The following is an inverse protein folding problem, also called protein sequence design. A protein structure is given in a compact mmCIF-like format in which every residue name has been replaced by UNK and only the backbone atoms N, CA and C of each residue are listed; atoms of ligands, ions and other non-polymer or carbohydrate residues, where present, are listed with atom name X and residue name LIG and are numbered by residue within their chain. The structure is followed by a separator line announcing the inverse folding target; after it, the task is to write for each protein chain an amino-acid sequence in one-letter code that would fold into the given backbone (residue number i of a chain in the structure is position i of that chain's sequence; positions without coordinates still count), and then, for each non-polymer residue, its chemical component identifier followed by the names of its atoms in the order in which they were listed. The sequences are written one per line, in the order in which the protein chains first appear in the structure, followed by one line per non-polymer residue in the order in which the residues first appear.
data_IF_497285963713
#
_entry.id   IF_497285963713
#
_cell.length_a   1.000
_cell.length_b   1.000
_cell.length_c   1.000
_cell.angle_alpha   90.00
_cell.angle_beta   90.00
_cell.angle_gamma   90.00
#
_symmetry.space_group_name_H-M   'P 1'
#
loop_
_entity.id
_entity.type
_entity.pdbx_description
1 polymer ?
#
# COMPACT_ATOMS: atom_id res chain seq x y z
N UNK A 1 23.40 -9.49 7.63
CA UNK A 1 23.10 -9.19 8.87
C UNK A 1 21.37 -8.81 9.22
N UNK A 2 20.87 -8.96 7.85
CA UNK A 2 19.38 -8.80 7.59
C UNK A 2 18.85 -9.86 8.35
N UNK A 3 19.48 -11.32 7.70
CA UNK A 3 18.76 -12.12 7.37
C UNK A 3 18.58 -13.47 9.06
N UNK A 4 19.55 -13.28 9.75
CA UNK A 4 20.08 -13.35 10.95
C UNK A 4 18.86 -12.72 11.90
N UNK A 5 18.71 -11.34 11.24
CA UNK A 5 17.86 -10.43 12.15
C UNK A 5 16.27 -11.17 11.98
N UNK A 6 16.04 -11.24 11.08
CA UNK A 6 14.68 -12.17 10.35
C UNK A 6 14.38 -13.43 11.00
N UNK A 7 15.46 -14.43 10.94
CA UNK A 7 15.02 -15.69 11.11
C UNK A 7 15.21 -15.69 13.05
N UNK A 8 15.90 -14.74 13.77
CA UNK A 8 15.25 -14.36 15.20
C UNK A 8 14.01 -13.46 15.22
N UNK A 9 13.55 -12.81 14.48
CA UNK A 9 12.05 -12.52 14.89
C UNK A 9 11.37 -14.10 14.37
N UNK A 10 11.09 -14.62 13.54
CA UNK A 10 10.62 -15.69 13.59
C UNK A 10 10.77 -16.78 14.65
N UNK A 11 11.72 -16.82 15.30
CA UNK A 11 12.16 -17.35 16.58
C UNK A 11 11.35 -17.11 17.34
N UNK A 12 11.46 -15.45 17.88
CA UNK A 12 10.38 -14.82 18.37
C UNK A 12 9.27 -14.95 18.44
N UNK A 13 8.52 -14.81 17.86
CA UNK A 13 7.20 -14.80 17.04
C UNK A 13 6.72 -16.64 17.56
N UNK A 14 7.48 -17.29 17.37
CA UNK A 14 7.67 -18.69 17.57
C UNK A 14 6.86 -19.22 19.69
N UNK A 15 8.04 -18.64 19.91
CA UNK A 15 8.33 -18.40 21.95
C UNK A 15 6.74 -17.81 21.80
N UNK A 16 6.81 -16.47 21.65
CA UNK A 16 5.93 -15.56 22.16
C UNK A 16 4.16 -15.71 21.83
N UNK A 17 4.13 -16.04 20.40
CA UNK A 17 2.45 -15.79 20.08
C UNK A 17 1.36 -17.40 20.94
N UNK A 18 2.33 -18.43 21.37
CA UNK A 18 1.89 -19.33 22.19
C UNK A 18 1.46 -18.91 23.43
N UNK A 19 2.35 -17.29 24.36
CA UNK A 19 2.09 -16.52 25.38
C UNK A 19 1.63 -15.62 25.45
N UNK A 20 0.92 -14.77 24.35
CA UNK A 20 0.23 -13.71 23.90
C UNK A 20 -0.69 -13.57 24.85
N UNK A 21 -1.29 -12.84 25.80
CA UNK A 21 -2.75 -12.70 26.18
C UNK A 21 -3.33 -11.44 25.87
N UNK A 22 -2.88 -10.53 24.77
CA UNK A 22 -4.17 -9.47 24.15
C UNK A 22 -3.32 -8.23 24.77
N UNK A 23 -2.24 -7.70 24.87
CA UNK A 23 -1.88 -6.68 25.36
C UNK A 23 -1.68 -5.78 24.52
N UNK A 24 -1.25 -4.60 24.83
CA UNK A 24 -0.51 -3.13 24.18
C UNK A 24 0.66 -3.77 23.35
N UNK A 25 1.34 -4.55 24.10
CA UNK A 25 2.94 -4.92 23.84
C UNK A 25 2.91 -6.49 22.67
N UNK A 26 1.22 -7.23 22.94
CA UNK A 26 1.22 -7.90 22.00
C UNK A 26 0.56 -7.46 20.38
N UNK A 27 -0.09 -6.41 21.01
CA UNK A 27 -0.54 -5.49 19.69
C UNK A 27 0.95 -4.84 18.89
N UNK A 28 1.56 -3.98 19.52
CA UNK A 28 2.95 -3.86 19.04
C UNK A 28 3.63 -4.88 18.18
N UNK A 29 3.99 -6.27 18.83
CA UNK A 29 4.93 -6.79 18.25
C UNK A 29 4.23 -7.40 16.73
N UNK A 30 2.50 -7.72 16.86
CA UNK A 30 2.08 -8.54 15.94
C UNK A 30 1.97 -7.13 14.49
N UNK A 31 2.02 -6.19 14.66
CA UNK A 31 2.27 -4.73 13.89
C UNK A 31 3.69 -4.70 13.27
N UNK A 32 4.30 -4.68 14.16
CA UNK A 32 5.84 -4.65 13.70
C UNK A 32 5.95 -6.07 12.98
N UNK A 33 5.50 -7.11 13.55
CA UNK A 33 5.76 -8.78 12.72
C UNK A 33 5.26 -8.38 10.93
N UNK A 34 4.13 -7.75 11.07
CA UNK A 34 3.66 -7.25 9.83
C UNK A 34 4.91 -6.67 8.59
N UNK A 35 5.32 -5.66 9.50
CA UNK A 35 6.27 -5.20 8.33
C UNK A 35 7.31 -5.75 8.27
N UNK A 36 7.76 -6.24 9.20
CA UNK A 36 9.05 -7.22 8.99
C UNK A 36 8.74 -8.54 8.21
N UNK A 37 7.46 -8.68 8.03
CA UNK A 37 7.06 -10.33 6.95
C UNK A 37 7.22 -9.71 5.80
N UNK A 38 6.46 -8.34 5.84
CA UNK A 38 6.60 -7.58 4.37
C UNK A 38 7.89 -7.31 3.66
N UNK A 39 8.72 -7.28 4.68
CA UNK A 39 10.23 -6.66 3.78
C UNK A 39 10.88 -7.86 3.82
N UNK A 40 10.40 -8.80 3.76
CA UNK A 40 11.10 -9.94 3.47
C UNK A 40 10.22 -11.07 2.54
N UNK A 41 9.34 -10.36 1.53
CA UNK A 41 8.55 -11.14 0.71
C UNK A 41 7.49 -12.30 0.84
N UNK A 42 7.52 -11.95 2.42
CA UNK A 42 6.29 -12.87 2.97
C UNK A 42 5.22 -12.29 3.40
N UNK A 43 4.19 -12.27 2.31
CA UNK A 43 3.12 -11.74 2.50
C UNK A 43 1.75 -12.40 3.16
N UNK A 44 2.33 -13.50 3.37
CA UNK A 44 1.21 -14.61 3.62
C UNK A 44 1.27 -14.13 5.34
N UNK A 45 2.80 -14.46 5.59
CA UNK A 45 3.14 -14.24 7.18
C UNK A 45 2.54 -13.31 7.28
N UNK A 46 2.94 -11.99 6.90
CA UNK A 46 2.43 -10.64 6.80
C UNK A 46 1.06 -10.67 7.51
N UNK A 47 0.18 -10.88 5.96
CA UNK A 47 -1.13 -11.34 6.70
C UNK A 47 -1.80 -12.17 7.78
N UNK A 48 -1.22 -12.97 8.23
CA UNK A 48 -1.50 -13.93 9.57
C UNK A 48 -0.76 -13.06 10.97
N UNK A 49 -0.06 -12.34 10.49
CA UNK A 49 0.75 -11.47 11.53
C UNK A 49 -0.81 -9.92 11.77
N UNK A 50 -0.86 -9.86 10.55
CA UNK A 50 -2.22 -8.76 10.54
C UNK A 50 -3.40 -8.88 11.40
N UNK A 51 -4.08 -10.41 10.78
CA UNK A 51 -5.03 -10.82 11.46
C UNK A 51 -4.75 -11.19 13.35
N UNK A 52 -3.55 -11.21 13.34
CA UNK A 52 -3.31 -11.01 15.07
C UNK A 52 -3.08 -9.63 15.52
N UNK A 53 -2.72 -8.95 15.01
CA UNK A 53 -2.88 -7.68 15.08
C UNK A 53 -3.91 -6.89 15.13
N UNK A 54 -4.86 -7.42 14.44
CA UNK A 54 -6.65 -6.99 14.77
C UNK A 54 -7.27 -7.54 15.66
N UNK A 55 -7.28 -9.19 15.74
CA UNK A 55 -7.63 -9.40 17.44
C UNK A 55 -6.73 -9.15 18.43
N UNK A 56 -6.22 -8.85 18.72
CA UNK A 56 -5.41 -7.86 20.07
C UNK A 56 -6.23 -6.38 20.02
N UNK A 57 -6.37 -5.89 18.53
CA UNK A 57 -6.80 -4.46 19.13
C UNK A 57 -7.95 -4.46 19.36
N UNK A 58 -9.05 -5.78 19.40
CA UNK A 58 -10.62 -5.78 19.16
C UNK A 58 -10.29 -5.73 20.96
N UNK A 59 -9.47 -6.83 21.40
CA UNK A 59 -9.04 -7.32 23.06
C UNK A 59 -8.80 -6.01 23.83
N UNK A 60 -7.98 -5.20 23.38
CA UNK A 60 -7.49 -3.74 23.97
C UNK A 60 -8.70 -3.03 24.10
N UNK A 61 -9.56 -3.02 23.04
CA UNK A 61 -10.80 -2.23 23.39
C UNK A 61 -10.34 -0.63 22.07
N UNK A 62 -9.59 -1.38 21.18
CA UNK A 62 -8.71 -0.14 20.18
C UNK A 62 -10.40 -0.01 19.51
N UNK A 63 -11.20 -0.63 19.16
CA UNK A 63 -12.10 -0.28 18.29
C UNK A 63 -13.23 0.39 19.03
N UNK A 64 -13.59 0.75 20.11
CA UNK A 64 -14.31 1.35 21.22
C UNK A 64 -13.80 2.78 22.07
N UNK A 65 -12.58 3.21 21.71
CA UNK A 65 -11.56 4.09 22.10
C UNK A 65 -12.71 4.93 22.00
N UNK A 66 -13.54 5.86 21.89
CA UNK A 66 -14.16 7.17 21.62
C UNK A 66 -15.73 6.13 22.30
N UNK A 67 -16.32 5.20 23.07
CA UNK A 67 -17.63 4.90 23.31
C UNK A 67 -17.25 4.94 25.06
N UNK A 68 -16.44 5.34 26.09
CA UNK A 68 -16.55 5.33 27.16
C UNK A 68 -15.55 6.47 27.76
N UNK A 69 -15.71 7.90 27.17
CA UNK A 69 -15.39 8.95 27.54
C UNK A 69 -16.64 9.59 28.11
N UNK A 70 -17.10 9.08 29.33
CA UNK A 70 -18.03 9.56 30.58
C UNK A 70 -17.40 10.82 31.30
N UNK A 71 -18.12 11.67 31.62
CA UNK A 71 -17.64 12.82 31.77
C UNK A 71 -17.15 12.67 33.54
N UNK A 72 -17.49 11.87 34.16
CA UNK A 72 -16.83 11.63 35.45
C UNK A 72 -15.44 11.00 36.16
N UNK A 73 -14.68 10.70 34.85
CA UNK A 73 -13.08 9.89 35.32
C UNK A 73 -12.01 10.92 34.73
N UNK A 74 -11.21 11.14 35.45
CA UNK A 74 -10.18 12.38 34.66
C UNK A 74 -9.87 11.49 33.58
N UNK A 75 -10.22 11.94 32.32
CA UNK A 75 -10.45 11.09 31.16
C UNK A 75 -9.07 10.61 30.95
N UNK A 76 -8.49 9.76 30.03
CA UNK A 76 -7.22 9.03 29.56
C UNK A 76 -6.69 10.23 28.93
N UNK A 77 -4.95 10.30 29.31
CA UNK A 77 -3.83 11.45 28.60
C UNK A 77 -4.69 11.57 27.31
N UNK A 78 -4.91 12.42 26.99
CA UNK A 78 -5.06 12.97 25.39
C UNK A 78 -3.83 12.39 24.37
N UNK A 79 -2.74 11.95 24.55
CA UNK A 79 -1.75 11.56 24.03
C UNK A 79 -2.14 9.80 23.79
N UNK A 80 -2.71 9.34 24.20
CA UNK A 80 -2.49 8.13 24.49
C UNK A 80 -3.90 7.47 24.05
N UNK A 81 -5.14 8.65 23.86
CA UNK A 81 -6.30 9.14 23.13
C UNK A 81 -5.62 8.73 21.77
N UNK A 82 -5.00 9.57 21.81
CA UNK A 82 -4.72 10.10 20.01
C UNK A 82 -4.05 8.82 19.56
N UNK A 83 -2.93 8.31 20.10
CA UNK A 83 -2.01 7.16 19.82
C UNK A 83 -3.05 6.17 19.24
N UNK A 84 -3.88 6.10 20.43
CA UNK A 84 -4.64 4.91 20.16
C UNK A 84 -5.56 4.83 18.80
N UNK A 85 -6.22 6.11 18.53
CA UNK A 85 -7.03 6.66 17.36
C UNK A 85 -5.94 6.41 16.16
N UNK A 86 -4.89 6.58 16.35
CA UNK A 86 -3.76 6.54 15.04
C UNK A 86 -3.66 5.31 14.46
N UNK A 87 -3.45 4.45 15.30
CA UNK A 87 -3.46 2.67 15.52
C UNK A 87 -4.52 1.85 14.89
N UNK A 88 -5.75 2.88 15.51
CA UNK A 88 -6.28 2.14 15.18
C UNK A 88 -7.08 2.35 13.01
N UNK A 89 -6.73 4.29 13.06
CA UNK A 89 -7.29 3.92 11.57
C UNK A 89 -5.76 3.55 10.48
N UNK A 90 -4.91 3.32 11.21
CA UNK A 90 -3.74 2.18 10.49
C UNK A 90 -3.76 1.31 10.01
N UNK A 91 -4.70 0.46 11.39
CA UNK A 91 -5.52 -0.99 11.04
C UNK A 91 -6.45 -0.80 10.05
N UNK A 92 -7.19 0.25 9.34
CA UNK A 92 -8.16 0.04 8.44
C UNK A 92 -7.07 0.35 7.37
N UNK A 93 -6.73 1.39 7.56
CA UNK A 93 -5.83 1.36 5.77
C UNK A 93 -5.07 0.34 5.43
N UNK A 94 -4.33 -0.68 6.46
CA UNK A 94 -3.60 -1.71 6.23
C UNK A 94 -4.61 -2.59 5.81
N UNK A 95 -5.86 -2.77 6.32
CA UNK A 95 -6.81 -4.26 5.68
C UNK A 95 -7.60 -3.83 4.44
N UNK A 96 -7.57 -2.67 4.29
CA UNK A 96 -7.76 -2.24 3.07
C UNK A 96 -6.71 -2.23 1.97
N UNK A 97 -5.28 -2.46 2.20
CA UNK A 97 -4.42 -2.64 1.29
C UNK A 97 -3.74 -3.87 0.82
N UNK A 98 -4.24 -4.98 2.16
CA UNK A 98 -3.84 -6.36 1.48
C UNK A 98 -4.99 -6.65 1.02
N UNK A 99 -6.08 -6.58 0.81
CA UNK A 99 -7.74 -6.90 0.31
C UNK A 99 -7.07 -6.17 -1.21
N UNK A 100 -6.65 -5.24 -1.63
CA UNK A 100 -6.72 -4.24 -2.87
C UNK A 100 -5.19 -4.77 -3.61
N UNK A 101 -4.36 -4.73 -2.56
CA UNK A 101 -2.76 -5.29 -3.52
C UNK A 101 -2.79 -6.74 -3.58
N UNK A 102 -2.83 -7.62 -2.33
CA UNK A 102 -2.52 -8.92 -2.48
C UNK A 102 -3.75 -9.25 -2.26
N UNK A 103 -5.16 -9.29 -2.43
CA UNK A 103 -5.92 -10.40 -2.60
C UNK A 103 -6.53 -10.86 -1.20
N UNK A 104 -6.13 -10.61 -0.39
CA UNK A 104 -6.43 -10.78 1.26
C UNK A 104 -8.14 -10.27 1.85
N UNK A 105 -9.02 -11.15 2.01
CA UNK A 105 -9.79 -11.40 2.73
C UNK A 105 -10.20 -9.85 3.72
N UNK A 106 -11.27 -8.83 3.64
CA UNK A 106 -11.33 -7.83 4.26
C UNK A 106 -12.00 -8.52 5.96
N UNK A 107 -10.76 -8.03 7.02
CA UNK A 107 -11.03 -8.45 8.05
C UNK A 107 -11.97 -7.77 8.88
N UNK A 108 -11.86 -6.13 8.46
CA UNK A 108 -12.63 -5.19 9.06
C UNK A 108 -14.05 -4.94 8.80
N UNK A 109 -14.90 -5.59 7.21
CA UNK A 109 -15.78 -4.94 6.49
C UNK A 109 -17.25 -4.89 7.53
N UNK A 110 -17.41 -5.97 8.41
CA UNK A 110 -18.23 -5.87 9.55
C UNK A 110 -18.37 -4.44 10.54
N UNK A 111 -17.47 -4.47 10.83
CA UNK A 111 -16.97 -3.56 12.04
C UNK A 111 -17.18 -2.07 11.68
N UNK A 112 -16.68 -1.58 10.30
CA UNK A 112 -16.39 -0.16 10.02
C UNK A 112 -17.88 0.54 10.53
N UNK A 113 -18.58 0.48 10.31
CA UNK A 113 -20.47 0.81 10.68
C UNK A 113 -20.37 1.25 11.98
N UNK A 114 -19.45 0.20 13.33
CA UNK A 114 -20.04 -0.25 14.51
C UNK A 114 -18.71 1.01 15.30
N UNK A 115 -17.36 0.84 14.46
CA UNK A 115 -16.07 0.95 15.44
C UNK A 115 -16.72 2.79 15.36
N UNK A 116 -16.94 3.09 16.52
CA UNK A 116 -16.90 4.70 17.10
C UNK A 116 -15.49 5.06 17.61
N UNK A 117 -14.34 5.87 16.59
CA UNK A 117 -13.24 5.81 16.83
C UNK A 117 -13.37 6.96 15.85
N UNK A 118 -12.89 8.71 16.32
CA UNK A 118 -12.73 9.70 15.62
C UNK A 118 -11.39 9.72 15.26
N UNK A 119 -11.48 10.47 13.97
CA UNK A 119 -9.99 11.30 13.51
C UNK A 119 -8.70 11.43 14.34
N UNK A 120 -7.55 11.16 14.41
CA UNK A 120 -6.47 11.78 15.39
C UNK A 120 -6.73 13.15 15.22
N UNK A 121 -6.06 13.68 16.68
CA UNK A 121 -6.04 15.34 16.25
C UNK A 121 -4.73 15.09 15.29
N UNK A 122 -4.30 16.84 14.48
CA UNK A 122 -3.96 17.07 13.75
C UNK A 122 -2.47 17.50 14.36
N UNK A 123 -2.53 18.40 15.64
CA UNK A 123 -1.63 18.73 16.56
C UNK A 123 -1.97 18.00 17.91
N UNK A 124 -0.26 18.35 18.53
CA UNK A 124 -1.05 18.25 19.71
C UNK A 124 -1.32 19.41 20.64
N UNK A 125 -2.38 19.38 21.40
CA UNK A 125 -3.02 20.74 22.13
C UNK A 125 -2.71 21.20 22.88
N UNK A 126 -1.42 22.10 22.97
CA UNK A 126 -0.72 22.15 23.81
C UNK A 126 0.86 22.81 23.57
N UNK A 127 1.81 22.01 22.76
CA UNK A 127 2.94 21.76 22.58
C UNK A 127 3.19 22.78 21.10
N UNK A 128 3.89 24.17 21.56
CA UNK A 128 4.49 25.05 20.60
C UNK A 128 5.55 24.15 19.93
N UNK A 129 5.66 23.21 20.07
CA UNK A 129 6.76 22.16 19.25
C UNK A 129 6.34 21.87 18.07
N UNK A 130 7.00 22.21 16.62
CA UNK A 130 6.38 22.22 15.19
C UNK A 130 6.04 20.59 15.03
N UNK A 131 4.77 20.01 15.31
CA UNK A 131 4.27 18.61 14.82
C UNK A 131 5.12 18.38 13.35
N UNK A 132 5.56 17.23 13.39
CA UNK A 132 6.55 17.18 12.40
C UNK A 132 5.33 16.95 10.92
N UNK A 133 5.80 18.06 10.23
CA UNK A 133 4.47 18.02 9.19
C UNK A 133 4.20 17.24 8.04
N UNK A 134 5.54 16.18 7.82
CA UNK A 134 5.57 15.43 7.16
C UNK A 134 4.34 13.92 7.67
N UNK A 135 4.54 14.07 9.16
CA UNK A 135 3.63 13.40 9.80
C UNK A 135 2.03 13.29 9.91
N UNK A 136 1.85 14.80 9.65
CA UNK A 136 0.46 15.13 9.80
C UNK A 136 -0.12 15.32 7.83
N UNK A 137 1.05 15.62 7.35
CA UNK A 137 0.25 15.41 5.87
C UNK A 137 0.14 13.87 5.76
N UNK A 138 1.08 12.83 6.38
CA UNK A 138 0.47 11.49 5.83
C UNK A 138 -0.35 10.89 6.35
N UNK A 139 -0.88 11.70 7.68
CA UNK A 139 -1.95 10.85 8.31
C UNK A 139 -3.27 11.53 7.67
N UNK A 140 -3.05 12.82 7.30
CA UNK A 140 -4.40 13.61 6.25
C UNK A 140 -4.57 12.49 4.91
N UNK A 141 -3.71 12.46 4.15
CA UNK A 141 -3.27 11.50 2.61
C UNK A 141 -3.81 10.06 3.08
N UNK A 142 -3.25 9.00 4.09
CA UNK A 142 -4.03 8.34 4.69
C UNK A 142 -5.41 8.12 4.73
N UNK A 143 -5.74 8.88 5.52
CA UNK A 143 -7.14 9.13 5.96
C UNK A 143 -8.30 9.43 4.64
N UNK A 144 -7.86 10.48 3.92
CA UNK A 144 -8.67 10.58 2.63
C UNK A 144 -8.29 9.66 1.62
N UNK A 145 -7.69 9.20 1.43
CA UNK A 145 -7.49 8.02 0.24
C UNK A 145 -7.80 6.19 1.00
N UNK A 146 -7.80 6.37 2.15
CA UNK A 146 -9.10 5.43 3.04
C UNK A 146 -10.38 5.59 2.65
N UNK A 147 -11.03 6.65 2.79
CA UNK A 147 -12.39 6.60 2.27
C UNK A 147 -12.53 6.30 1.11
N UNK A 148 -11.91 7.07 0.05
CA UNK A 148 -11.52 6.55 -1.51
C UNK A 148 -11.68 5.36 -1.73
N UNK A 149 -11.32 4.38 -1.20
CA UNK A 149 -10.54 2.84 -1.07
C UNK A 149 -12.37 2.25 -0.73
N UNK A 150 -12.71 2.83 0.05
CA UNK A 150 -14.00 2.81 0.84
C UNK A 150 -15.28 2.51 -0.41
N UNK A 151 -15.43 3.79 -1.04
CA UNK A 151 -15.75 4.21 -1.97
C UNK A 151 -16.07 3.17 -2.95
N UNK A 152 -14.73 3.10 -3.69
CA UNK A 152 -14.18 1.99 -4.86
C UNK A 152 -14.71 0.75 -4.53
N UNK A 153 -14.49 0.22 -3.21
CA UNK A 153 -15.34 -1.59 -2.58
C UNK A 153 -16.73 -1.57 -2.96
N UNK A 154 -17.37 -0.16 -2.56
CA UNK A 154 -18.77 -0.29 -2.81
C UNK A 154 -19.24 -0.39 -3.81
N UNK A 155 -18.16 0.74 -4.81
CA UNK A 155 -19.18 0.54 -6.71
C UNK A 155 -18.45 -0.80 -7.37
N UNK A 156 -17.51 -1.67 -6.68
CA UNK A 156 -16.96 -2.69 -7.44
C UNK A 156 -18.31 -3.67 -6.53
N UNK A 157 -18.92 -3.79 -5.92
CA UNK A 157 -19.76 -4.72 -4.95
C UNK A 157 -20.90 -5.04 -5.45
N UNK A 158 -21.30 -3.81 -5.61
CA UNK A 158 -22.60 -3.17 -6.41
C UNK A 158 -22.38 -3.72 -7.84
N UNK A 159 -21.23 -3.17 -8.78
CA UNK A 159 -20.63 -3.75 -9.98
C UNK A 159 -20.80 -5.33 -10.19
N UNK A 160 -20.31 -6.19 -9.66
CA UNK A 160 -20.38 -7.45 -9.03
C UNK A 160 -21.89 -8.02 -9.02
N UNK A 161 -22.68 -7.53 -8.47
CA UNK A 161 -23.95 -7.85 -8.71
C UNK A 161 -24.69 -7.26 -9.87
N UNK A 162 -24.57 -5.95 -10.22
CA UNK A 162 -25.24 -5.81 -11.55
C UNK A 162 -24.25 -5.30 -12.06
N UNK A 163 -24.33 -5.62 -13.29
CA UNK A 163 -23.09 -4.70 -14.57
C UNK A 163 -23.57 -3.37 -14.63
N UNK A 164 -22.18 -2.84 -14.72
CA UNK A 164 -22.75 -0.90 -14.69
C UNK A 164 -21.74 -0.41 -15.86
N UNK A 165 -22.14 -0.08 -16.17
CA UNK A 165 -21.37 0.38 -17.47
C UNK A 165 -20.57 1.61 -17.90
N UNK A 166 -21.11 2.77 -16.42
CA UNK A 166 -20.15 3.64 -15.85
C UNK A 166 -19.32 3.28 -14.59
N UNK A 167 -19.23 2.04 -14.35
CA UNK A 167 -18.01 1.60 -13.04
C UNK A 167 -16.65 1.84 -13.51
N UNK A 168 -16.25 1.83 -15.05
CA UNK A 168 -14.81 2.16 -15.17
C UNK A 168 -14.78 3.86 -15.27
N UNK A 169 -15.33 4.64 -16.02
CA UNK A 169 -15.43 6.30 -15.55
C UNK A 169 -15.36 7.17 -13.89
N UNK A 170 -16.47 5.91 -13.07
CA UNK A 170 -16.44 6.37 -11.43
C UNK A 170 -14.89 6.24 -11.05
N UNK A 171 -14.47 4.20 -11.44
CA UNK A 171 -13.62 4.33 -10.78
C UNK A 171 -12.01 5.48 -11.40
N UNK A 172 -12.20 6.01 -12.52
CA UNK A 172 -11.45 6.76 -12.91
C UNK A 172 -11.23 8.17 -12.31
N UNK A 173 -12.43 8.58 -11.46
CA UNK A 173 -13.05 9.64 -10.94
C UNK A 173 -12.26 9.68 -9.84
N UNK A 174 -12.37 8.26 -8.86
CA UNK A 174 -11.75 8.09 -8.13
C UNK A 174 -10.46 8.25 -8.39
N UNK A 175 -9.50 7.63 -9.17
CA UNK A 175 -8.09 7.80 -9.38
C UNK A 175 -7.76 9.23 -9.21
N UNK A 176 -8.69 10.19 -10.55
CA UNK A 176 -8.28 11.68 -10.03
C UNK A 176 -8.27 12.37 -8.67
N UNK A 177 -9.31 11.81 -7.45
CA UNK A 177 -9.42 12.16 -6.37
C UNK A 177 -8.05 11.78 -5.91
N UNK A 178 -7.04 10.28 -5.91
CA UNK A 178 -6.32 10.65 -5.41
C UNK A 178 -5.09 11.19 -6.19
N UNK A 179 -4.76 11.23 -7.39
CA UNK A 179 -3.72 12.36 -7.97
C UNK A 179 -3.87 13.84 -7.62
N UNK A 180 -5.51 14.45 -7.59
CA UNK A 180 -5.38 15.62 -6.69
C UNK A 180 -5.22 16.09 -5.34
N UNK A 181 -5.36 14.96 -4.48
CA UNK A 181 -4.81 14.81 -3.08
C UNK A 181 -3.01 15.29 -3.46
N UNK A 182 -2.22 14.28 -4.52
CA UNK A 182 -0.79 13.87 -4.54
C UNK A 182 -0.19 15.46 -4.86
N UNK A 183 -0.90 15.78 -5.65
CA UNK A 183 -0.90 17.41 -6.67
C UNK A 183 -0.92 18.26 -5.41
N UNK A 184 -2.05 18.50 -4.66
CA UNK A 184 -2.40 19.54 -3.38
C UNK A 184 -1.03 19.70 -2.73
N UNK A 185 -0.26 18.61 -2.35
CA UNK A 185 0.01 18.79 -1.51
C UNK A 185 1.69 18.55 -1.92
N UNK A 186 2.18 18.45 -2.95
CA UNK A 186 2.90 18.57 -4.20
C UNK A 186 4.29 17.35 -3.88
N UNK A 187 3.35 16.26 -3.26
CA UNK A 187 4.11 14.73 -3.34
C UNK A 187 5.10 14.29 -4.26
N UNK A 188 5.27 14.58 -5.45
CA UNK A 188 6.53 15.10 -6.69
C UNK A 188 7.38 15.73 -6.45
N UNK A 189 7.00 17.50 -5.94
CA UNK A 189 8.25 17.77 -5.42
C UNK A 189 8.88 17.73 -4.14
N UNK A 190 8.33 16.92 -2.75
CA UNK A 190 8.28 16.07 -2.21
C UNK A 190 9.39 15.00 -2.29
N UNK A 191 8.94 14.52 -3.39
CA UNK A 191 9.85 13.35 -3.90
C UNK A 191 10.79 13.92 -4.52
N UNK A 192 11.20 14.71 -5.20
CA UNK A 192 12.38 14.97 -5.97
C UNK A 192 13.44 15.98 -4.89
N UNK A 193 12.90 15.91 -3.44
CA UNK A 193 13.64 16.75 -2.28
C UNK A 193 14.12 15.28 -1.20
N UNK A 194 13.56 14.23 -1.61
CA UNK A 194 13.93 12.90 -1.00
C UNK A 194 15.30 12.97 -0.62
N UNK A 195 16.44 13.12 -1.65
CA UNK A 195 18.04 13.17 -1.10
C UNK A 195 18.14 13.99 -0.13
N UNK A 196 17.76 15.19 0.37
CA UNK A 196 17.52 16.41 1.49
C UNK A 196 16.72 15.86 2.45
N UNK A 197 15.55 15.03 2.27
CA UNK A 197 14.44 14.73 2.97
C UNK A 197 14.98 13.79 4.70
N UNK A 198 16.61 13.39 4.43
CA UNK A 198 16.85 12.52 6.09
C UNK A 198 15.90 11.40 6.31
N UNK A 199 15.66 11.32 7.87
CA UNK A 199 14.78 9.69 8.31
C UNK A 199 13.39 10.20 7.99
N UNK A 200 12.61 10.77 6.89
CA UNK A 200 11.58 11.21 6.75
C UNK A 200 11.62 10.38 4.90
N UNK A 201 12.19 10.14 4.24
CA UNK A 201 12.59 9.61 3.17
C UNK A 201 11.52 8.41 2.89
N UNK A 202 11.66 7.16 3.73
CA UNK A 202 10.34 6.57 3.65
C UNK A 202 9.00 6.86 3.86
N UNK A 203 8.78 7.80 4.32
CA UNK A 203 7.40 8.50 4.97
C UNK A 203 7.30 8.86 3.56
N UNK A 204 7.79 9.89 3.16
CA UNK A 204 6.92 10.60 1.41
C UNK A 204 7.30 9.74 0.64
N UNK A 205 8.19 8.55 0.20
CA UNK A 205 8.03 7.76 -0.71
C UNK A 205 7.35 6.78 -0.41
N UNK A 206 6.58 6.33 0.56
CA UNK A 206 5.38 5.35 1.31
C UNK A 206 4.77 6.04 0.58
N UNK A 207 4.14 7.53 0.71
CA UNK A 207 2.90 8.15 0.31
C UNK A 207 2.87 7.86 -1.47
N UNK A 208 3.90 8.33 -1.77
CA UNK A 208 3.92 8.29 -2.99
C UNK A 208 3.59 6.47 -3.86
N UNK A 209 4.33 5.99 -3.30
CA UNK A 209 3.88 4.21 -4.21
C UNK A 209 2.60 3.66 -3.50
N UNK A 210 2.11 3.86 -2.65
CA UNK A 210 1.07 3.70 -2.28
C UNK A 210 0.02 4.20 -3.22
N UNK A 211 0.14 5.71 -3.29
CA UNK A 211 -1.31 6.26 -3.73
C UNK A 211 -0.95 5.73 -5.59
N UNK A 212 0.19 5.73 -6.31
CA UNK A 212 0.27 4.54 -7.50
C UNK A 212 0.11 3.08 -7.45
N UNK A 213 -0.17 2.68 -6.36
CA UNK A 213 -0.37 1.25 -5.89
C UNK A 213 -1.55 0.80 -6.42
N UNK A 214 -2.84 2.01 -5.54
CA UNK A 214 -4.11 1.89 -5.36
C UNK A 214 -4.51 1.96 -6.69
N UNK A 215 -4.17 3.17 -7.24
CA UNK A 215 -4.45 3.49 -8.52
C UNK A 215 -4.19 2.31 -9.57
N UNK A 216 -3.36 1.94 -9.63
CA UNK A 216 -2.98 0.34 -10.85
C UNK A 216 -3.96 -0.51 -10.23
N UNK A 217 -4.15 -0.41 -8.85
CA UNK A 217 -5.01 -2.01 -8.66
C UNK A 217 -6.29 -1.92 -8.54
N UNK A 218 -7.01 -0.57 -8.35
CA UNK A 218 -7.99 -0.11 -8.47
C UNK A 218 -8.52 -0.29 -10.09
N UNK A 219 -7.82 0.08 -11.47
CA UNK A 219 -8.16 -0.18 -12.60
C UNK A 219 -8.08 -1.85 -12.83
N UNK A 220 -6.90 -2.30 -12.12
CA UNK A 220 -6.78 -3.82 -12.58
C UNK A 220 -8.24 -4.87 -11.57
N UNK A 221 -8.27 -4.17 -10.89
CA UNK A 221 -9.95 -4.92 -10.39
C UNK A 221 -11.36 -4.61 -11.38
N UNK A 222 -11.38 -3.19 -11.41
CA UNK A 222 -12.30 -3.13 -12.63
C UNK A 222 -12.51 -3.55 -13.77
N UNK A 223 -10.68 -3.90 -14.48
CA UNK A 223 -11.10 -4.31 -15.69
C UNK A 223 -11.55 -6.37 -15.46
N UNK A 224 -11.13 -6.50 -14.35
CA UNK A 224 -11.29 -7.89 -13.96
C UNK A 224 -13.17 -8.02 -13.76
N UNK A 225 -13.10 -7.07 -13.24
CA UNK A 225 -15.26 -7.05 -13.45
C UNK A 225 -15.66 -6.88 -14.40
N UNK A 226 -15.69 -5.84 -15.24
CA UNK A 226 -16.09 -5.84 -16.46
C UNK A 226 -15.71 -6.98 -17.31
N UNK A 227 -14.53 -7.76 -17.52
CA UNK A 227 -14.72 -8.44 -18.24
C UNK A 227 -15.39 -10.01 -18.36
N UNK A 228 -15.50 -10.02 -16.73
CA UNK A 228 -16.01 -11.53 -16.69
C UNK A 228 -18.11 -11.21 -17.21
N UNK A 229 -18.20 -9.76 -17.31
CA UNK A 229 -20.03 -9.36 -17.94
C UNK A 229 -19.63 -9.45 -19.46
N UNK A 230 -18.32 -9.45 -20.24
CA UNK A 230 -18.26 -9.56 -21.50
C UNK A 230 -18.20 -10.93 -22.01
N UNK A 231 -17.12 -12.11 -20.57
CA UNK A 231 -17.35 -13.45 -21.26
C UNK A 231 -18.50 -14.09 -20.87
N UNK A 232 -19.40 -14.02 -20.16
CA UNK A 232 -20.82 -14.29 -19.56
C UNK A 232 -21.48 -15.06 -20.56
N UNK A 233 -21.15 -14.86 -21.77
CA UNK A 233 -21.68 -15.56 -23.21
C UNK A 233 -21.31 -16.39 -23.85
N UNK A 234 -20.02 -16.60 -23.11
CA UNK A 234 -18.69 -17.57 -23.73
C UNK A 234 -18.35 -18.70 -23.17
N UNK A 235 -18.26 -19.65 -23.31
CA UNK A 235 -18.33 -20.89 -22.66
C UNK A 235 -16.32 -21.34 -22.38
N UNK A 236 -16.22 -20.40 -22.42
CA UNK A 236 -14.42 -20.99 -22.49
C UNK A 236 -13.92 -20.01 -21.89
N UNK A 237 -13.93 -19.42 -20.89
CA UNK A 237 -13.13 -18.43 -19.46
C UNK A 237 -11.65 -18.91 -19.10
N UNK A 238 -10.60 -18.74 -20.12
CA UNK A 238 -9.55 -19.09 -20.03
C UNK A 238 -9.70 -17.00 -19.27
N UNK A 239 -9.13 -17.52 -17.73
CA UNK A 239 -8.49 -15.93 -16.92
C UNK A 239 -7.19 -15.52 -17.50
N UNK A 240 -7.96 -14.33 -18.91
CA UNK A 240 -6.77 -13.62 -19.12
C UNK A 240 -6.50 -12.70 -18.74
N UNK A 241 -5.59 -12.21 -17.78
CA UNK A 241 -4.53 -10.97 -17.23
C UNK A 241 -5.24 -10.10 -18.10
N UNK A 242 -6.50 -9.29 -18.39
CA UNK A 242 -6.55 -8.12 -18.65
C UNK A 242 -5.69 -7.07 -18.56
N UNK A 243 -4.89 -6.85 -19.94
CA UNK A 243 -3.67 -5.72 -19.41
C UNK A 243 -4.40 -4.34 -19.16
N UNK A 244 -3.84 -3.82 -18.05
CA UNK A 244 -4.48 -2.59 -17.80
C UNK A 244 -3.41 -1.45 -18.92
N UNK A 245 -2.49 -2.03 -19.26
CA UNK A 245 -1.36 -1.18 -20.60
C UNK A 245 -2.19 -0.59 -21.16
N UNK A 246 -3.48 -0.76 -21.63
CA UNK A 246 -4.21 0.02 -22.66
C UNK A 246 -4.46 0.89 -22.04
N UNK A 247 -4.95 1.28 -20.69
CA UNK A 247 -5.33 2.54 -20.25
C UNK A 247 -4.71 3.66 -20.14
N UNK A 248 -4.30 5.12 -20.70
CA UNK A 248 -3.16 5.89 -20.76
C UNK A 248 -2.76 6.54 -19.51
N UNK A 249 -4.04 6.42 -18.46
CA UNK A 249 -4.00 6.74 -16.94
C UNK A 249 -2.97 5.20 -16.19
N UNK A 250 -2.93 4.27 -16.17
CA UNK A 250 -2.08 3.04 -15.62
C UNK A 250 -0.99 3.24 -16.94
N UNK A 251 -0.68 3.82 -17.67
CA UNK A 251 0.70 3.62 -18.19
C UNK A 251 1.29 5.00 -17.63
N UNK A 252 0.62 5.73 -17.55
CA UNK A 252 1.13 7.92 -16.58
C UNK A 252 1.92 7.17 -15.07
N UNK A 253 0.40 6.64 -14.66
CA UNK A 253 0.58 6.30 -13.38
C UNK A 253 2.31 4.77 -13.02
N UNK A 254 2.30 4.32 -14.07
CA UNK A 254 3.14 3.49 -14.04
C UNK A 254 4.92 3.98 -14.38
N UNK A 255 4.80 4.81 -14.97
CA UNK A 255 5.92 6.33 -14.99
C UNK A 255 6.39 6.91 -13.69
N UNK A 256 5.62 7.36 -13.32
CA UNK A 256 5.33 7.84 -12.06
C UNK A 256 6.20 6.37 -10.99
N UNK A 257 5.69 5.40 -10.90
CA UNK A 257 5.74 4.66 -9.79
C UNK A 257 7.20 4.20 -9.84
N UNK A 258 7.45 3.91 -11.44
CA UNK A 258 8.89 3.47 -11.69
C UNK A 258 9.83 4.13 -11.26
N UNK A 259 9.90 5.60 -11.81
CA UNK A 259 10.82 6.52 -11.30
C UNK A 259 11.00 6.80 -9.67
N UNK A 260 9.79 6.74 -8.72
CA UNK A 260 9.97 6.71 -7.86
C UNK A 260 10.59 5.29 -7.39
N UNK A 261 10.42 4.51 -7.46
CA UNK A 261 11.27 2.95 -7.35
C UNK A 261 12.80 3.32 -7.70
N UNK A 262 12.87 3.66 -8.58
CA UNK A 262 14.16 3.99 -9.24
C UNK A 262 14.71 4.70 -8.55
N UNK A 263 14.56 5.59 -8.25
CA UNK A 263 14.93 6.70 -7.07
C UNK A 263 15.00 6.33 -5.82
N UNK A 264 14.08 5.27 -5.22
CA UNK A 264 14.37 4.84 -4.19
C UNK A 264 15.45 3.88 -3.63
N UNK A 265 15.93 3.27 -4.81
CA UNK A 265 16.85 1.96 -4.85
C UNK A 265 18.03 2.50 -5.13
N UNK A 266 18.28 3.77 -5.65
CA UNK A 266 19.73 4.79 -5.91
C UNK A 266 20.06 5.36 -4.75
N UNK A 267 19.20 5.69 -3.75
CA UNK A 267 19.37 6.30 -2.26
C UNK A 267 19.36 5.06 -1.24
N UNK A 268 18.74 3.66 -1.28
CA UNK A 268 19.21 3.06 -1.10
C UNK A 268 19.14 1.53 -1.17
N UNK A 269 19.81 1.09 -2.05
CA UNK A 269 20.04 -0.03 -2.95
C UNK A 269 20.22 -1.28 -1.58
N UNK A 270 18.94 -1.86 -1.24
CA UNK A 270 18.84 -2.98 -0.31
C UNK A 270 18.05 -3.97 -0.87
N UNK A 271 18.15 -5.47 -0.70
CA UNK A 271 17.34 -6.26 -0.51
C UNK A 271 15.41 -6.03 0.33
N UNK A 272 15.34 -4.89 1.39
CA UNK A 272 14.30 -4.46 2.22
C UNK A 272 13.62 -3.11 0.90
N UNK A 273 14.40 -2.62 0.58
CA UNK A 273 14.00 -1.89 -0.65
C UNK A 273 13.14 -2.36 -1.36
N UNK A 274 13.54 -3.12 -2.27
CA UNK A 274 13.04 -4.12 -3.10
C UNK A 274 12.18 -4.89 -3.05
N UNK A 275 11.72 -5.40 -1.50
CA UNK A 275 10.84 -6.27 -1.04
C UNK A 275 9.82 -5.34 -0.75
N UNK A 276 9.88 -4.20 -0.21
CA UNK A 276 9.05 -3.33 0.43
C UNK A 276 8.10 -3.09 -1.24
N UNK A 277 8.99 -2.50 -2.18
CA UNK A 277 8.59 -1.96 -3.17
C UNK A 277 8.13 -2.87 -4.37
N UNK A 278 8.15 -4.32 -4.66
CA UNK A 278 7.86 -4.96 -5.53
C UNK A 278 7.30 -5.84 -5.16
N UNK A 279 7.15 -6.44 -3.20
CA UNK A 279 6.22 -7.09 -3.19
C UNK A 279 5.35 -6.02 -2.46
N UNK A 280 5.57 -5.26 -1.29
CA UNK A 280 4.19 -4.41 -0.71
C UNK A 280 3.15 -3.56 -1.98
N UNK A 281 4.04 -2.85 -2.33
CA UNK A 281 3.27 -1.78 -3.24
C UNK A 281 3.27 -2.28 -4.25
N UNK A 282 3.51 -3.87 -5.34
CA UNK A 282 3.25 -4.55 -6.78
C UNK A 282 4.21 -4.10 -7.32
N UNK A 283 5.09 -3.20 -7.28
CA UNK A 283 6.24 -2.21 -8.22
C UNK A 283 6.12 -2.92 -9.58
N UNK A 284 6.14 -4.58 -9.78
CA UNK A 284 6.18 -5.43 -10.53
C UNK A 284 4.82 -5.06 -12.03
N UNK A 285 3.80 -4.47 -11.28
CA UNK A 285 2.64 -4.38 -12.04
C UNK A 285 3.07 -3.07 -12.82
N UNK A 286 3.61 -2.05 -12.04
CA UNK A 286 3.98 -1.07 -13.21
C UNK A 286 5.04 -1.37 -14.15
N UNK A 287 6.05 -2.16 -13.59
CA UNK A 287 6.96 -2.68 -14.57
C UNK A 287 5.92 -3.07 -16.19
N UNK A 288 5.87 -4.26 -15.54
CA UNK A 288 4.73 -4.72 -16.63
C UNK A 288 3.91 -4.21 -17.61
N UNK A 289 3.20 -3.15 -16.77
CA UNK A 289 2.48 -2.04 -17.71
C UNK A 289 3.48 -1.16 -18.93
N UNK A 290 4.85 -0.83 -18.29
CA UNK A 290 5.56 0.11 -19.19
C UNK A 290 5.88 -1.47 -20.23
N UNK A 291 6.34 -2.36 -20.06
CA UNK A 291 6.97 -3.57 -20.60
C UNK A 291 5.80 -3.40 -22.19
N UNK A 292 4.63 -4.32 -21.95
CA UNK A 292 3.42 -4.47 -22.57
C UNK A 292 3.93 -3.29 -23.90
N UNK A 293 3.70 -2.04 -23.27
CA UNK A 293 3.70 -0.58 -24.16
C UNK A 293 5.09 -0.62 -24.83
N UNK A 294 6.19 -1.46 -24.73
CA UNK A 294 7.25 -1.34 -25.71
C UNK A 294 7.16 -2.18 -26.76
N UNK A 295 6.68 -3.12 -27.01
CA UNK A 295 6.43 -3.94 -28.04
C UNK A 295 4.83 -4.03 -28.85
N UNK A 296 4.20 -3.12 -28.22
CA UNK A 296 2.98 -2.34 -28.95
C UNK A 296 3.13 -1.17 -29.85
N UNK A 297 2.37 -1.07 -30.80
CA UNK A 297 2.54 0.14 -31.98
C UNK A 297 1.91 1.33 -31.72
N UNK A 298 1.04 1.37 -30.32
CA UNK A 298 0.57 2.47 -29.66
C UNK A 298 1.38 3.82 -29.51
N UNK A 299 2.43 3.89 -28.82
CA UNK A 299 3.33 4.59 -28.35
C UNK A 299 4.08 5.30 -29.48
N UNK A 300 4.17 6.65 -30.01
CA UNK A 300 5.68 7.26 -30.16
C UNK A 300 7.29 6.52 -29.68
N UNK A 301 8.02 6.20 -30.41
CA UNK A 301 9.20 6.31 -30.64
C UNK A 301 10.03 6.66 -29.28
N UNK A 302 9.92 8.04 -29.33
CA UNK A 302 10.66 8.55 -27.97
C UNK A 302 10.24 8.25 -26.32
N UNK A 303 9.12 7.52 -26.62
CA UNK A 303 7.96 7.45 -25.58
C UNK A 303 8.55 6.08 -24.69
N UNK A 304 8.50 5.22 -26.03
CA UNK A 304 8.93 3.99 -25.52
C UNK A 304 10.73 3.91 -24.86
N UNK A 305 11.26 4.74 -25.82
CA UNK A 305 12.92 5.13 -25.05
C UNK A 305 12.97 5.75 -23.62
N UNK A 306 11.89 6.55 -23.54
CA UNK A 306 11.98 7.13 -22.07
C UNK A 306 11.87 5.65 -21.31
N UNK A 307 10.42 5.06 -21.61
CA UNK A 307 9.86 3.75 -20.77
C UNK A 307 11.42 3.06 -20.49
N UNK A 308 11.98 2.54 -21.06
CA UNK A 308 13.08 1.37 -21.82
C UNK A 308 13.96 2.19 -20.61
N UNK A 309 14.20 3.82 -20.61
CA UNK A 309 14.94 3.74 -19.81
C UNK A 309 14.70 3.78 -17.85
N UNK A 310 13.38 4.28 -17.96
CA UNK A 310 12.98 3.92 -16.78
C UNK A 310 13.32 2.58 -16.39
N UNK A 311 12.82 1.44 -17.16
CA UNK A 311 13.32 -0.09 -16.81
C UNK A 311 14.52 -0.40 -16.35
N UNK A 312 15.03 -0.11 -17.60
CA UNK A 312 16.74 0.20 -17.20
C UNK A 312 17.69 0.54 -16.08
N UNK A 313 17.28 1.87 -15.75
CA UNK A 313 17.45 2.33 -14.02
C UNK A 313 17.14 1.69 -13.44
N UNK A 314 15.83 0.52 -13.30
CA UNK A 314 15.43 -0.22 -12.06
C UNK A 314 16.29 -1.02 -12.16
N UNK A 315 16.74 -1.92 -12.93
CA UNK A 315 17.62 -3.17 -13.61
C UNK A 315 18.71 -3.31 -13.17
N UNK A 316 19.34 -1.80 -13.34
CA UNK A 316 20.44 -1.81 -12.67
C UNK A 316 21.21 -1.62 -11.39
N UNK A 317 19.92 -1.20 -10.76
CA UNK A 317 20.42 -1.60 -9.18
C UNK A 317 19.50 -2.72 -8.54
N UNK A 318 18.70 -3.76 -9.28
CA UNK A 318 18.19 -4.77 -9.06
C UNK A 318 19.44 -6.03 -9.05
N UNK A 319 20.37 -5.67 -10.09
CA UNK A 319 21.48 -6.78 -10.67
C UNK A 319 22.39 -7.29 -9.72
N UNK A 320 23.35 -5.89 -9.00
CA UNK A 320 24.21 -6.33 -7.82
C UNK A 320 23.74 -7.19 -6.17
N UNK A 321 21.95 -6.33 -6.14
CA UNK A 321 21.14 -7.09 -5.03
C UNK A 321 20.91 -8.62 -5.52
N UNK A 322 20.33 -9.12 -6.46
CA UNK A 322 20.27 -10.30 -7.17
C UNK A 322 20.94 -11.51 -6.41
N UNK A 323 22.47 -10.80 -7.07
CA UNK A 323 23.78 -11.28 -6.76
C UNK A 323 24.36 -12.00 -5.16
N UNK A 324 23.28 -11.23 -4.44
CA UNK A 324 23.66 -11.39 -3.09
C UNK A 324 22.20 -12.37 -2.70
N UNK A 325 21.05 -12.30 -3.00
CA UNK A 325 19.63 -12.38 -2.54
C UNK A 325 18.91 -13.33 -4.01
N UNK A 326 18.93 -14.84 -3.74
CA UNK A 326 18.78 -15.39 -4.91
C UNK A 326 17.09 -15.39 -4.82
N UNK A 327 15.93 -14.62 -4.65
CA UNK A 327 14.88 -14.57 -4.53
C UNK A 327 14.29 -13.11 -5.51
N UNK A 328 15.18 -12.41 -5.59
CA UNK A 328 15.33 -10.93 -6.26
C UNK A 328 15.65 -11.46 -8.08
N UNK A 329 16.44 -12.93 -8.27
CA UNK A 329 17.00 -12.99 -9.58
C UNK A 329 15.82 -13.64 -10.33
N UNK A 330 15.12 -13.57 -10.17
CA UNK A 330 14.24 -14.08 -11.78
C UNK A 330 13.60 -12.02 -11.81
N UNK A 331 13.08 -11.54 -11.01
CA UNK A 331 12.71 -9.68 -11.13
C UNK A 331 13.78 -9.34 -11.96
N UNK A 332 15.45 -9.41 -11.56
CA UNK A 332 16.22 -8.80 -12.44
C UNK A 332 16.28 -9.31 -13.31
N UNK A 333 16.49 -11.00 -14.00
CA UNK A 333 16.58 -11.39 -15.19
C UNK A 333 15.11 -10.93 -16.09
N UNK A 334 14.42 -10.61 -15.62
CA UNK A 334 13.03 -10.28 -16.66
C UNK A 334 13.35 -8.44 -16.98
N UNK A 335 13.46 -8.06 -15.69
CA UNK A 335 13.81 -6.60 -16.27
C UNK A 335 15.17 -6.33 -17.59
N UNK A 336 15.79 -7.35 -17.32
CA UNK A 336 17.39 -7.33 -18.25
C UNK A 336 17.00 -7.81 -19.66
N UNK A 337 15.95 -8.43 -19.91
CA UNK A 337 15.23 -8.86 -21.42
C UNK A 337 14.32 -7.76 -22.06
N UNK A 338 13.92 -7.04 -21.43
CA UNK A 338 13.11 -6.10 -21.59
C UNK A 338 13.78 -5.08 -22.77
#
# INVERSE_FOLDING_TARGET
MTDQLYDQCLRTVASWEPCATGTQADLNAAFFMVRVTAGRFDIDLSWSMFKRAYQFAEQTGLCRVDQDTSLDYPGPDYSVLDASRKCFWELICMDLYFHLLHNKPLLMQTHWSCARVNLPWLAESGSQEKADSVTTIRFLLDSRRTFILMKFWTLLQDAKSRPDPELLPKVEALCNEIEALYEQWSTDGLIKNLINSGGQLWTIAGLALEGHACILSMLRHTVNVTSTWEDWDSPNVETREIDIAIFPRALSTSRRMVEAVGSLLEIMPSSSTVAVTFTVFQAHVACACLAANLEGTTLPANEKNNDAVLLERVARYLDPIAAEYEEITPLSAILRVL
#
